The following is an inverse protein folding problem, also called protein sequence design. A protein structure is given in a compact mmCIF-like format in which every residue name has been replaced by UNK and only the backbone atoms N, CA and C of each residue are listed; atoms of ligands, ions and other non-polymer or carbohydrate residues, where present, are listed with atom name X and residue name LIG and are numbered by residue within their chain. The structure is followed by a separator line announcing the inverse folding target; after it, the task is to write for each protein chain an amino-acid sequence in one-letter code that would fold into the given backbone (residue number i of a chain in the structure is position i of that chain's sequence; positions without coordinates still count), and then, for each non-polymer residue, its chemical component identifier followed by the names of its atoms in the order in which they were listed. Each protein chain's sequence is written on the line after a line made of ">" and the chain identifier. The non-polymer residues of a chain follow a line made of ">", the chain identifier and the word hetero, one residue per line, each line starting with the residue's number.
data_IF_961680159044
#
_entry.id   IF_961680159044
#
_cell.length_a   1.000
_cell.length_b   1.000
_cell.length_c   1.000
_cell.angle_alpha   90.00
_cell.angle_beta   90.00
_cell.angle_gamma   90.00
#
_symmetry.space_group_name_H-M   'P 1'
#
loop_
_entity.id
_entity.type
_entity.pdbx_description
1 polymer ?
#
# COMPACT_ATOMS: atom_id res chain seq x y z
N UNK A 1 -17.53 10.92 5.43
CA UNK A 1 -17.15 9.56 6.16
C UNK A 1 -15.86 9.63 6.51
N UNK A 2 -14.97 9.28 7.00
CA UNK A 2 -13.05 9.05 6.66
C UNK A 2 -13.15 8.48 5.10
N UNK A 3 -12.10 8.93 4.04
CA UNK A 3 -11.89 8.12 3.32
C UNK A 3 -10.48 7.92 2.90
N UNK A 4 -10.16 6.25 2.69
CA UNK A 4 -9.71 5.52 2.13
C UNK A 4 -9.00 5.46 0.11
N UNK A 5 -7.88 6.26 0.10
CA UNK A 5 -7.36 6.39 -1.14
C UNK A 5 -6.55 4.71 -1.65
N UNK A 6 -7.03 4.38 -3.13
CA UNK A 6 -6.54 3.09 -3.15
C UNK A 6 -5.61 3.22 -4.27
N UNK A 7 -4.30 2.41 -4.35
CA UNK A 7 -3.64 2.77 -5.39
C UNK A 7 -4.12 1.83 -6.36
N UNK A 8 -4.10 1.23 -7.09
CA UNK A 8 -4.27 0.00 -7.84
C UNK A 8 -3.58 -0.49 -8.24
N UNK A 9 -2.95 -1.63 -8.60
CA UNK A 9 -1.90 -2.82 -9.25
C UNK A 9 -1.48 -2.16 -10.59
N UNK A 10 -2.43 -1.92 -11.02
CA UNK A 10 -2.90 -1.54 -13.26
C UNK A 10 -4.38 -0.70 -12.96
N UNK A 11 -4.03 -0.03 -14.20
CA UNK A 11 -4.76 1.07 -14.77
C UNK A 11 -6.26 0.02 -15.03
N UNK A 12 -7.62 0.35 -14.70
CA UNK A 12 -8.41 -0.02 -15.00
C UNK A 12 -8.67 -1.38 -14.05
N UNK A 13 -7.76 -1.58 -13.31
CA UNK A 13 -7.94 -3.01 -12.03
C UNK A 13 -9.36 -2.37 -10.77
N UNK A 14 -10.04 -1.59 -10.72
CA UNK A 14 -11.12 -1.35 -10.01
C UNK A 14 -11.69 -1.77 -9.81
N UNK A 15 -12.44 -2.50 -10.97
CA UNK A 15 -13.69 -3.09 -11.46
C UNK A 15 -13.40 -4.69 -10.37
N UNK A 16 -12.21 -4.70 -10.27
CA UNK A 16 -11.55 -6.26 -9.56
C UNK A 16 -11.42 -5.87 -7.96
N UNK A 17 -11.36 -4.99 -7.52
CA UNK A 17 -11.46 -4.50 -5.94
C UNK A 17 -12.86 -4.30 -6.04
N UNK A 18 -13.66 -4.42 -6.11
CA UNK A 18 -15.41 -3.89 -5.89
C UNK A 18 -15.36 -4.82 -4.53
N UNK A 19 -15.66 -5.98 -4.62
CA UNK A 19 -15.51 -6.78 -2.92
C UNK A 19 -14.65 -6.36 -1.90
N UNK A 20 -13.78 -5.55 -2.26
CA UNK A 20 -12.95 -4.88 -0.85
C UNK A 20 -13.63 -3.29 -1.11
N UNK A 21 -13.90 -2.82 -1.63
CA UNK A 21 -14.62 -1.81 -1.40
C UNK A 21 -15.61 -1.25 -0.81
N UNK A 22 -16.56 -2.76 -1.65
CA UNK A 22 -17.82 -3.39 -0.70
C UNK A 22 -17.41 -3.21 1.06
N UNK A 23 -16.38 -4.30 1.29
CA UNK A 23 -15.86 -4.27 2.75
C UNK A 23 -15.67 -3.04 3.70
N UNK A 24 -14.60 -2.38 2.77
CA UNK A 24 -14.75 -1.16 3.48
C UNK A 24 -15.88 0.17 3.79
N UNK A 25 -16.66 -0.08 2.64
CA UNK A 25 -17.57 0.59 2.79
C UNK A 25 -18.57 -0.07 4.18
N UNK A 26 -19.04 -0.72 3.77
CA UNK A 26 -19.78 -1.98 4.61
C UNK A 26 -19.67 -2.26 6.11
N UNK A 27 -18.66 -2.35 6.07
CA UNK A 27 -18.03 -3.23 7.57
C UNK A 27 -16.75 -2.34 7.99
N UNK A 28 -16.41 -1.36 7.85
CA UNK A 28 -15.34 -0.33 8.23
C UNK A 28 -16.07 1.19 8.26
N UNK A 29 -17.08 1.39 7.43
CA UNK A 29 -17.60 3.07 7.63
C UNK A 29 -16.74 4.04 6.94
N UNK A 30 -15.92 3.84 6.10
CA UNK A 30 -14.91 4.29 4.90
C UNK A 30 -15.68 4.21 3.63
N UNK A 31 -15.19 5.75 3.13
CA UNK A 31 -15.68 6.13 1.83
C UNK A 31 -14.18 5.24 1.17
N UNK A 32 -14.05 5.41 -0.32
CA UNK A 32 -13.22 4.67 -1.07
C UNK A 32 -12.71 5.51 -2.17
N UNK A 33 -11.70 5.56 -2.65
CA UNK A 33 -11.74 6.51 -4.03
C UNK A 33 -10.13 5.56 -4.55
N UNK A 34 -9.77 5.82 -5.64
CA UNK A 34 -8.69 5.18 -6.66
C UNK A 34 -7.87 5.89 -7.21
N UNK A 35 -6.24 6.28 -7.27
CA UNK A 35 -5.53 6.75 -7.89
C UNK A 35 -5.55 6.64 -9.57
N UNK A 36 -5.88 7.37 -10.13
CA UNK A 36 -5.60 7.04 -11.58
C UNK A 36 -4.19 7.09 -12.04
N UNK A 37 -3.70 5.91 -12.46
CA UNK A 37 -2.42 5.65 -12.76
C UNK A 37 -2.66 5.83 -14.46
N UNK A 38 -1.97 6.41 -15.11
CA UNK A 38 -1.31 7.23 -16.35
C UNK A 38 0.47 5.96 -16.66
N UNK A 39 -0.38 5.24 -17.04
CA UNK A 39 1.14 3.88 -17.66
C UNK A 39 1.53 4.58 -19.02
N UNK A 40 2.60 4.54 -18.95
CA UNK A 40 2.91 4.67 -20.39
C UNK A 40 3.06 3.41 -21.10
N UNK A 41 2.21 2.44 -20.99
CA UNK A 41 2.17 1.16 -21.20
C UNK A 41 1.37 0.08 -21.02
N UNK A 42 1.37 -1.23 -21.75
CA UNK A 42 0.38 -2.10 -20.82
C UNK A 42 1.38 -3.14 -19.76
N UNK A 43 2.83 -2.67 -19.95
CA UNK A 43 3.55 -2.98 -18.60
C UNK A 43 3.39 -2.15 -17.79
N UNK A 44 3.97 -2.45 -16.35
CA UNK A 44 4.47 -1.67 -15.61
C UNK A 44 5.86 -1.03 -16.02
N UNK A 45 5.69 0.30 -15.27
CA UNK A 45 6.89 1.00 -16.19
C UNK A 45 8.20 0.83 -15.36
N UNK A 46 8.96 -0.63 -15.35
CA UNK A 46 10.21 -1.10 -14.53
C UNK A 46 11.32 -0.07 -15.01
N UNK A 47 11.71 0.41 -13.14
CA UNK A 47 13.01 0.94 -13.36
C UNK A 47 12.60 2.67 -13.80
N UNK A 48 11.46 3.11 -13.96
CA UNK A 48 11.20 4.01 -13.90
C UNK A 48 10.28 4.76 -12.76
N UNK A 49 10.85 6.18 -12.53
CA UNK A 49 9.75 6.95 -11.07
C UNK A 49 8.75 7.62 -11.57
N UNK A 50 8.40 7.41 -13.39
CA UNK A 50 7.32 8.80 -14.08
C UNK A 50 6.15 8.92 -13.13
N UNK A 51 5.89 7.62 -12.34
CA UNK A 51 4.34 7.14 -12.24
C UNK A 51 3.97 7.60 -10.55
N UNK A 52 5.23 8.27 -10.25
CA UNK A 52 4.92 8.56 -8.43
C UNK A 52 4.38 10.11 -8.47
N UNK A 53 5.13 11.15 -9.02
CA UNK A 53 4.48 12.13 -8.51
C UNK A 53 3.26 12.29 -9.37
N UNK A 54 2.44 11.77 -9.66
CA UNK A 54 1.09 11.02 -9.57
C UNK A 54 0.06 10.91 -9.15
N UNK A 55 0.87 9.50 -8.69
CA UNK A 55 0.68 8.76 -7.08
C UNK A 55 0.74 10.17 -5.95
N UNK A 56 1.88 10.78 -5.90
CA UNK A 56 1.55 11.69 -4.84
C UNK A 56 0.67 12.95 -4.48
N UNK A 57 0.79 13.24 -5.89
CA UNK A 57 -0.55 14.45 -6.04
C UNK A 57 -1.87 14.13 -5.99
N UNK A 58 -2.02 12.79 -5.92
CA UNK A 58 -3.60 12.50 -5.75
C UNK A 58 -3.75 12.25 -4.01
N UNK A 59 -2.25 11.68 -3.40
CA UNK A 59 -2.73 10.82 -1.84
C UNK A 59 -2.33 11.75 -1.49
N UNK A 60 -1.73 13.29 -1.23
CA UNK A 60 -1.12 14.33 -0.06
C UNK A 60 -2.29 14.66 0.93
N UNK A 61 -1.81 14.11 2.14
CA UNK A 61 -2.71 13.91 3.57
C UNK A 61 -3.61 13.07 3.69
N UNK A 62 -3.80 12.31 2.97
CA UNK A 62 -4.85 11.11 2.92
C UNK A 62 -4.07 9.67 3.33
N UNK A 63 -5.15 8.89 4.19
CA UNK A 63 -4.50 7.36 4.10
C UNK A 63 -4.81 6.65 2.85
N UNK A 64 -3.68 5.94 2.49
CA UNK A 64 -3.36 5.21 1.14
C UNK A 64 -3.68 3.33 1.66
N UNK A 65 -3.94 3.33 0.96
CA UNK A 65 -3.83 1.59 0.83
C UNK A 65 -3.00 1.34 -0.54
N UNK A 66 -1.93 0.03 -0.47
CA UNK A 66 -1.95 -0.86 -1.65
C UNK A 66 -1.81 -2.23 -1.28
N UNK A 67 -2.27 -3.14 -2.58
CA UNK A 67 -1.70 -4.47 -2.34
C UNK A 67 -1.15 -4.90 -3.47
N UNK A 68 -0.08 -5.54 -3.55
CA UNK A 68 0.88 -6.18 -4.25
C UNK A 68 1.67 -5.18 -4.49
N UNK A 69 1.54 -4.88 -6.22
CA UNK A 69 1.99 -3.28 -7.42
C UNK A 69 1.93 -2.08 -6.69
N UNK A 70 0.27 -2.26 -6.32
CA UNK A 70 -0.24 -1.19 -5.56
C UNK A 70 0.55 -0.66 -4.45
N UNK A 71 0.78 -1.39 -3.51
CA UNK A 71 1.22 -1.60 -2.51
C UNK A 71 3.02 -0.47 -2.89
N UNK A 72 3.62 -1.67 -3.67
CA UNK A 72 4.66 -0.47 -4.53
C UNK A 72 4.40 1.32 -5.09
N UNK A 73 3.87 1.36 -5.40
CA UNK A 73 3.28 2.66 -5.88
C UNK A 73 2.59 3.22 -4.47
N UNK A 74 2.10 2.82 -3.60
CA UNK A 74 1.65 3.52 -2.64
C UNK A 74 3.20 3.83 -1.54
N UNK A 75 3.80 2.93 -1.15
CA UNK A 75 5.29 3.26 -0.89
C UNK A 75 6.24 4.04 -1.35
N UNK A 76 5.98 4.40 -2.65
CA UNK A 76 7.28 5.04 -3.58
C UNK A 76 6.82 6.25 -3.85
N UNK A 77 5.68 6.26 -4.29
CA UNK A 77 4.27 7.28 -4.55
C UNK A 77 4.27 7.75 -3.50
N UNK A 78 3.36 7.26 -2.62
CA UNK A 78 1.97 8.79 -2.00
C UNK A 78 3.60 9.56 -0.48
N UNK A 79 4.36 9.84 -0.99
CA UNK A 79 5.64 10.57 -0.15
C UNK A 79 4.92 11.45 1.08
N UNK A 80 3.76 11.72 0.90
CA UNK A 80 3.17 13.38 1.07
C UNK A 80 1.79 12.45 1.86
N UNK A 81 1.28 10.99 1.86
CA UNK A 81 0.01 10.54 3.03
C UNK A 81 0.36 10.77 4.05
N UNK A 82 -0.69 11.00 4.66
CA UNK A 82 -0.70 10.60 6.26
C UNK A 82 -0.61 9.46 7.16
N UNK A 83 -0.85 8.40 6.16
CA UNK A 83 -0.80 7.10 7.01
C UNK A 83 -0.72 5.80 5.21
N UNK A 84 -0.16 4.71 5.39
CA UNK A 84 0.19 4.12 4.71
C UNK A 84 -0.34 2.28 5.05
N UNK A 85 -1.27 1.53 4.48
CA UNK A 85 -1.56 0.45 4.62
C UNK A 85 -1.17 -0.22 3.26
N UNK A 86 -0.17 -1.09 3.71
CA UNK A 86 0.71 -1.80 2.74
C UNK A 86 0.54 -3.16 2.52
N UNK A 87 -0.34 -3.93 1.68
CA UNK A 87 -0.75 -5.41 2.04
C UNK A 87 0.33 -5.89 0.57
N UNK A 88 1.07 -7.34 1.16
CA UNK A 88 1.68 -8.43 0.27
C UNK A 88 2.32 -7.58 -0.97
N UNK A 89 3.52 -6.46 -0.48
CA UNK A 89 4.00 -5.64 -1.78
C UNK A 89 4.89 -6.43 -2.33
N UNK A 90 4.22 -5.84 -3.63
CA UNK A 90 5.25 -6.56 -4.84
C UNK A 90 5.01 -4.97 -5.81
N UNK A 91 6.54 -5.23 -6.97
CA UNK A 91 7.39 -6.44 -7.27
C UNK A 91 8.79 -5.68 -6.66
N UNK A 92 10.07 -6.57 -6.76
CA UNK A 92 11.46 -6.17 -6.64
C UNK A 92 12.13 -4.86 -6.24
N UNK A 93 12.73 -5.08 -5.44
CA UNK A 93 13.71 -4.03 -4.75
C UNK A 93 15.79 -4.54 -5.52
N UNK A 94 16.45 -3.28 -5.30
CA UNK A 94 17.61 -3.34 -6.42
C UNK A 94 18.87 -4.95 -5.20
N UNK A 95 18.01 -5.17 -4.30
CA UNK A 95 18.34 -6.41 -3.22
C UNK A 95 18.09 -7.85 -3.12
N UNK A 96 17.38 -8.28 -4.67
CA UNK A 96 16.81 -9.74 -5.34
C UNK A 96 17.50 -9.84 -6.25
N UNK A 97 18.39 -10.75 -5.69
CA UNK A 97 19.51 -11.16 -7.04
C UNK A 97 19.04 -11.75 -8.15
N UNK A 98 18.26 -12.74 -7.99
CA UNK A 98 17.38 -13.98 -8.88
C UNK A 98 16.68 -13.10 -10.14
N UNK A 99 16.15 -11.55 -10.42
CA UNK A 99 15.41 -11.78 -11.59
C UNK A 99 15.79 -10.84 -12.40
N UNK A 100 15.66 -10.66 -13.91
CA UNK A 100 16.32 -9.88 -15.07
C UNK A 100 15.43 -8.71 -15.01
N UNK A 101 14.39 -8.63 -14.81
CA UNK A 101 13.04 -6.92 -14.84
C UNK A 101 12.75 -6.45 -13.69
N UNK A 102 14.08 -6.00 -13.31
CA UNK A 102 13.97 -4.94 -11.92
C UNK A 102 13.34 -4.20 -11.63
N UNK A 103 12.47 -3.20 -11.20
CA UNK A 103 12.94 -2.16 -10.61
C UNK A 103 13.95 -1.73 -9.65
N UNK A 104 14.95 -1.22 -10.77
CA UNK A 104 16.45 -0.38 -9.87
C UNK A 104 15.55 0.71 -8.76
N UNK A 105 14.90 0.50 -8.45
CA UNK A 105 14.85 2.03 -7.49
C UNK A 105 15.05 1.31 -6.23
N UNK A 106 15.34 2.08 -5.53
CA UNK A 106 15.47 1.46 -3.62
C UNK A 106 14.25 1.51 -3.30
N UNK A 107 13.58 0.98 -2.91
CA UNK A 107 12.78 0.88 -1.28
C UNK A 107 12.90 2.72 -0.50
N UNK A 108 14.38 2.79 -0.90
CA UNK A 108 14.80 3.93 0.13
C UNK A 108 14.24 4.88 -0.13
N UNK A 109 13.77 5.04 -1.16
CA UNK A 109 13.29 6.32 -1.91
C UNK A 109 11.78 6.78 -1.69
N UNK A 110 11.16 5.71 -0.56
CA UNK A 110 9.74 6.69 -0.10
C UNK A 110 10.07 7.08 1.34
N UNK A 111 8.75 7.74 1.94
CA UNK A 111 9.76 8.55 3.52
C UNK A 111 9.36 7.38 4.29
N UNK A 112 10.31 7.64 5.00
CA UNK A 112 10.01 7.02 6.39
C UNK A 112 9.68 7.53 7.65
N UNK A 113 9.22 8.81 7.74
CA UNK A 113 8.50 9.76 8.78
C UNK A 113 6.49 9.24 8.29
N UNK A 114 6.54 8.36 7.11
CA UNK A 114 5.06 8.54 7.14
C UNK A 114 4.94 6.84 7.84
N UNK A 115 3.87 7.31 8.88
CA UNK A 115 3.28 5.93 9.43
C UNK A 115 2.86 4.50 8.69
N UNK A 116 2.93 3.60 8.59
CA UNK A 116 2.43 2.73 7.79
C UNK A 116 2.09 1.07 8.59
N UNK A 117 1.47 0.75 7.95
CA UNK A 117 0.73 -0.60 8.71
C UNK A 117 1.45 -1.45 7.56
N UNK A 118 2.50 -2.60 7.54
CA UNK A 118 2.89 -3.51 6.92
C UNK A 118 2.01 -5.20 6.68
N UNK A 119 1.39 -5.78 5.97
CA UNK A 119 1.13 -6.38 5.94
C UNK A 119 1.45 -7.54 4.98
N UNK A 120 1.84 -9.31 5.43
CA UNK A 120 2.46 -10.08 4.31
C UNK A 120 1.48 -10.95 5.05
N UNK A 121 1.46 -11.86 3.98
CA UNK A 121 0.87 -13.76 4.30
C UNK A 121 1.46 -14.31 4.42
N UNK A 122 1.30 -15.19 5.25
CA UNK A 122 2.25 -16.16 6.33
C UNK A 122 2.39 -17.46 4.97
N UNK A 123 1.52 -17.97 3.87
CA UNK A 123 1.95 -18.82 3.30
C UNK A 123 2.82 -18.11 1.94
N UNK A 124 2.69 -16.96 1.78
CA UNK A 124 3.58 -16.27 0.70
C UNK A 124 5.42 -16.71 0.67
N UNK A 125 6.07 -16.58 -0.19
CA UNK A 125 7.24 -16.95 -0.56
C UNK A 125 8.19 -16.53 0.72
N UNK A 126 9.27 -16.87 0.61
CA UNK A 126 10.53 -16.42 1.32
C UNK A 126 10.66 -15.00 0.36
N UNK A 127 10.65 -14.54 -0.54
CA UNK A 127 11.12 -13.46 -1.28
C UNK A 127 10.33 -12.11 -0.45
N UNK A 128 8.60 -12.83 -0.45
CA UNK A 128 7.96 -11.72 0.00
C UNK A 128 8.02 -11.29 1.51
N UNK A 129 8.29 -12.11 2.07
CA UNK A 129 8.36 -11.73 3.67
C UNK A 129 10.03 -11.20 3.62
N UNK A 130 11.21 -11.17 2.74
CA UNK A 130 12.30 -10.02 2.68
C UNK A 130 11.33 -8.93 2.57
N UNK A 131 11.03 -9.15 1.56
CA UNK A 131 10.71 -7.62 0.84
C UNK A 131 9.34 -6.55 2.02
N UNK A 132 8.58 -7.89 2.66
CA UNK A 132 8.00 -7.08 4.11
C UNK A 132 8.77 -6.76 4.85
N UNK A 133 9.98 -7.18 5.44
CA UNK A 133 10.97 -7.17 6.53
C UNK A 133 11.59 -5.90 6.22
N UNK A 134 11.93 -5.97 4.77
CA UNK A 134 12.77 -4.59 4.39
C UNK A 134 12.51 -3.28 4.55
N UNK A 135 10.83 -3.28 4.05
CA UNK A 135 10.09 -2.24 4.35
C UNK A 135 9.69 -2.04 5.91
N UNK A 136 9.17 -2.98 6.44
CA UNK A 136 9.43 -2.65 8.25
C UNK A 136 10.48 -2.15 9.04
N UNK A 137 11.86 -2.17 8.27
CA UNK A 137 13.20 -2.00 8.88
C UNK A 137 13.05 -0.27 8.03
N UNK A 138 12.56 -0.09 6.95
CA UNK A 138 12.36 1.40 6.26
C UNK A 138 11.32 2.28 7.82
N UNK A 139 10.46 2.18 8.07
CA UNK A 139 9.85 2.91 8.21
C UNK A 139 10.22 3.28 9.96
N UNK A 140 10.18 4.44 10.28
CA UNK A 140 9.98 4.61 11.77
C UNK A 140 8.62 4.72 12.52
N UNK A 141 8.13 4.91 11.84
CA UNK A 141 5.89 4.52 12.85
C UNK A 141 5.70 3.20 12.04
N UNK A 142 5.62 2.08 12.68
CA UNK A 142 5.05 0.67 11.48
C UNK A 142 4.28 0.14 12.61
N UNK A 143 3.44 -0.71 11.92
CA UNK A 143 2.84 -2.40 12.32
C UNK A 143 3.43 -2.89 11.06
N UNK A 144 3.75 -4.49 11.48
CA UNK A 144 4.23 -5.52 10.78
C UNK A 144 3.33 -6.74 10.99
N UNK A 145 2.31 -7.36 10.18
CA UNK A 145 1.68 -8.66 10.44
C UNK A 145 1.72 -9.57 9.37
N UNK A 146 2.22 -10.60 10.05
CA UNK A 146 2.32 -11.76 9.09
C UNK A 146 0.94 -12.47 9.24
N UNK A 147 0.22 -12.36 8.62
CA UNK A 147 -1.32 -12.94 8.63
C UNK A 147 -1.44 -14.26 8.21
N UNK A 148 -1.51 -14.86 9.30
CA UNK A 148 -2.31 -16.11 9.32
C UNK A 148 -2.64 -16.99 8.55
N UNK A 149 -2.39 -18.16 7.83
CA UNK A 149 -2.83 -18.74 6.54
C UNK A 149 -3.40 -17.93 5.31
N UNK A 150 -2.97 -16.68 5.06
CA UNK A 150 -2.74 -16.24 3.88
C UNK A 150 -2.09 -16.02 2.74
N UNK A 151 -2.52 -16.33 1.83
CA UNK A 151 -1.69 -15.91 0.56
C UNK A 151 -1.73 -14.89 -0.21
N UNK A 152 -0.71 -14.92 -1.30
CA UNK A 152 -1.35 -13.47 -2.32
C UNK A 152 -2.43 -12.85 -2.31
N UNK A 153 -3.54 -12.57 -1.89
CA UNK A 153 -4.78 -12.70 -2.06
C UNK A 153 -5.41 -11.82 -1.48
N UNK A 154 -6.25 -10.14 -1.71
CA UNK A 154 -6.26 -9.77 -0.83
C UNK A 154 -7.93 -9.72 -0.14
N UNK A 155 -8.27 -10.38 -0.90
CA UNK A 155 -10.08 -11.07 -0.24
C UNK A 155 -9.63 -12.02 1.18
N UNK A 156 -8.77 -12.58 1.14
CA UNK A 156 -8.44 -13.38 2.18
C UNK A 156 -8.96 -13.32 3.22
N UNK A 157 -10.16 -13.54 4.11
CA UNK A 157 -10.69 -12.89 5.43
C UNK A 157 -9.93 -12.56 6.54
N UNK A 158 -8.18 -12.84 6.68
CA UNK A 158 -7.90 -12.49 7.58
C UNK A 158 -7.01 -11.24 7.28
N UNK A 159 -6.83 -10.85 5.89
CA UNK A 159 -6.59 -9.35 5.18
C UNK A 159 -7.13 -8.51 5.61
N UNK A 160 -8.45 -9.08 5.65
CA UNK A 160 -9.47 -7.98 5.57
C UNK A 160 -9.81 -7.34 6.89
N UNK A 161 -9.77 -8.79 7.69
CA UNK A 161 -9.85 -8.77 9.45
C UNK A 161 -8.75 -7.61 9.12
N UNK A 162 -7.43 -7.76 9.07
CA UNK A 162 -6.20 -6.92 9.96
C UNK A 162 -6.53 -5.38 8.97
N UNK A 163 -6.85 -5.32 7.87
CA UNK A 163 -6.82 -3.99 7.20
C UNK A 163 -8.13 -3.53 7.81
N UNK A 164 -9.51 -3.88 8.34
CA UNK A 164 -10.40 -3.30 9.51
C UNK A 164 -9.83 -2.84 10.63
N UNK A 165 -9.08 -3.61 11.40
CA UNK A 165 -8.20 -3.16 13.05
C UNK A 165 -7.39 -1.41 12.49
N UNK A 166 -6.80 -1.77 11.14
CA UNK A 166 -5.79 -0.87 11.11
C UNK A 166 -6.85 0.62 10.68
N UNK A 167 -7.43 0.29 9.96
CA UNK A 167 -8.62 1.64 9.49
C UNK A 167 -9.39 1.66 11.48
N UNK A 168 -10.19 1.00 12.07
CA UNK A 168 -10.80 1.16 13.21
C UNK A 168 -9.49 2.62 14.36
N UNK A 169 -8.38 1.53 14.28
CA UNK A 169 -7.54 2.57 14.94
C UNK A 169 -7.40 3.89 14.57
N UNK A 170 -7.22 3.87 13.16
CA UNK A 170 -6.90 5.13 12.67
C UNK A 170 -8.45 6.47 13.09
N UNK A 171 -9.59 5.88 12.54
CA UNK A 171 -10.80 6.72 13.25
C UNK A 171 -10.87 7.44 14.10
N UNK A 172 -10.07 6.50 15.55
CA UNK A 172 -9.73 6.63 16.77
C UNK A 172 -9.19 7.47 16.58
N UNK A 173 -8.27 8.00 16.25
CA UNK A 173 -6.68 9.03 16.39
C UNK A 173 -7.41 9.91 16.03
N UNK A 174 -7.19 11.41 16.94
CA UNK A 174 -7.42 12.44 16.88
C UNK A 174 -6.64 12.98 16.12
N UNK A 175 -7.41 14.07 14.84
CA UNK A 175 -6.67 14.63 13.74
C UNK A 175 -5.91 15.71 13.91
N UNK A 176 -4.13 15.02 14.13
CA UNK A 176 -3.60 16.19 14.66
C UNK A 176 -3.58 17.39 13.43
N UNK A 177 -3.69 17.37 12.14
CA UNK A 177 -4.01 18.32 11.20
C UNK A 177 -4.17 19.90 12.04
N UNK A 178 -5.09 19.66 13.22
CA UNK A 178 -5.64 21.12 13.85
C UNK A 178 -4.80 21.68 14.91
N UNK A 179 -3.57 21.74 14.86
CA UNK A 179 -2.79 22.30 16.10
C UNK A 179 -2.79 23.44 15.27
N UNK A 180 -3.64 24.58 15.13
CA UNK A 180 -3.86 25.72 14.69
C UNK A 180 -2.73 26.34 15.51
N UNK A 181 -1.38 27.55 14.62
CA UNK A 181 -0.37 28.30 15.30
C UNK A 181 -1.61 29.08 14.63
#
# INVERSE_FOLDING_TARGET
>A
MPLLTIVPPMAGAERRFQPFVDFVQKSCGWETEFVRLNLPGHRPPFGSTEIFPGVDAQTVGKVVFGFSLGALYAHLGALRARHLILGSISPFFLEDDDEPERWMISYKAGNPATPADILVGALEDAQMHRRATAIRDFYRQHTYTDVASAEHELWHPNYLKEIKAALDRLQTQPDQSRVKN
#
